data_IF_433700686685
#
_entry.id   IF_433700686685
#
_cell.length_a   1.000
_cell.length_b   1.000
_cell.length_c   1.000
_cell.angle_alpha   90.00
_cell.angle_beta   90.00
_cell.angle_gamma   90.00
#
_symmetry.space_group_name_H-M   'P 1'
#
loop_
_entity.id
_entity.type
_entity.pdbx_description
1 polymer ?
#
# COMPACT_ATOMS: atom_id res chain seq x y z
N UNK A 1 -0.19 33.31 -9.02
CA UNK A 1 0.48 33.24 -10.63
C UNK A 1 2.22 33.03 -9.83
N UNK A 2 2.95 31.79 -10.03
CA UNK A 2 3.88 31.96 -9.55
C UNK A 2 4.50 30.57 -10.78
N UNK A 3 4.99 30.83 -12.00
CA UNK A 3 5.52 29.96 -12.66
C UNK A 3 6.84 29.59 -12.11
N UNK A 4 6.70 27.99 -11.60
CA UNK A 4 7.93 27.54 -11.33
C UNK A 4 8.66 27.08 -12.70
N UNK A 5 9.48 27.59 -13.48
CA UNK A 5 10.43 27.55 -14.17
C UNK A 5 11.47 26.85 -14.08
N UNK A 6 11.05 25.47 -12.99
CA UNK A 6 12.90 24.60 -12.68
C UNK A 6 12.92 24.02 -14.17
N UNK A 7 13.65 25.12 -14.99
CA UNK A 7 14.47 24.53 -16.18
C UNK A 7 16.03 23.75 -15.39
N UNK A 8 15.61 22.75 -15.08
CA UNK A 8 17.11 21.55 -14.99
C UNK A 8 17.30 21.71 -16.41
N UNK A 9 18.79 22.10 -16.37
CA UNK A 9 19.58 21.87 -17.62
C UNK A 9 19.66 20.62 -17.98
N UNK A 10 19.81 19.78 -18.81
CA UNK A 10 20.30 18.46 -19.49
C UNK A 10 21.69 18.06 -18.43
N UNK A 11 21.62 16.97 -18.15
CA UNK A 11 22.94 16.54 -18.02
C UNK A 11 23.77 17.07 -18.93
N UNK A 12 24.59 17.59 -18.28
CA UNK A 12 26.27 18.63 -19.22
C UNK A 12 26.70 17.41 -19.79
N UNK A 13 26.65 17.47 -21.60
CA UNK A 13 27.51 16.56 -22.18
C UNK A 13 26.66 15.08 -23.04
N UNK A 14 25.39 15.41 -22.81
CA UNK A 14 24.69 14.12 -23.57
C UNK A 14 24.09 14.81 -24.69
N UNK A 15 25.17 14.97 -26.24
CA UNK A 15 24.44 15.07 -27.16
C UNK A 15 22.70 14.05 -27.30
N UNK A 16 21.74 14.17 -27.52
CA UNK A 16 20.29 13.53 -27.36
C UNK A 16 19.66 12.92 -26.31
N UNK A 17 19.78 14.11 -25.67
CA UNK A 17 18.98 13.72 -24.44
C UNK A 17 17.59 12.93 -24.67
N UNK A 18 17.46 11.54 -24.21
CA UNK A 18 16.25 10.81 -24.29
C UNK A 18 15.36 11.34 -23.32
N UNK A 19 14.50 11.68 -23.44
CA UNK A 19 13.36 12.14 -22.03
C UNK A 19 13.79 11.68 -20.70
N UNK A 20 13.69 12.15 -20.04
CA UNK A 20 14.29 12.08 -18.08
C UNK A 20 13.29 11.26 -17.92
N UNK A 21 13.38 10.08 -17.07
CA UNK A 21 12.14 9.31 -16.72
C UNK A 21 11.43 9.78 -15.87
N UNK A 22 12.13 10.81 -14.86
CA UNK A 22 11.17 11.99 -14.12
C UNK A 22 10.61 13.01 -14.91
N UNK A 23 10.42 12.86 -15.75
CA UNK A 23 9.80 13.80 -17.12
C UNK A 23 8.29 13.20 -17.18
N UNK A 24 8.22 11.92 -16.87
CA UNK A 24 6.74 10.90 -17.10
C UNK A 24 6.35 11.07 -15.96
N UNK A 25 6.53 11.03 -14.68
CA UNK A 25 6.13 11.15 -13.37
C UNK A 25 5.51 11.79 -13.10
N UNK A 26 4.06 11.69 -12.44
CA UNK A 26 3.71 13.54 -11.65
C UNK A 26 3.95 13.54 -10.92
N UNK A 27 3.38 15.23 -10.53
CA UNK A 27 4.14 15.38 -9.30
C UNK A 27 4.11 14.75 -7.92
N UNK A 28 4.90 14.60 -7.28
CA UNK A 28 4.71 13.76 -5.89
C UNK A 28 3.43 14.33 -5.17
N UNK A 29 2.28 13.96 -4.99
CA UNK A 29 0.98 14.13 -4.43
C UNK A 29 1.34 15.15 -3.26
N UNK A 30 2.35 14.78 -2.06
CA UNK A 30 2.32 15.49 -0.66
C UNK A 30 2.79 16.78 -0.62
N UNK A 31 3.98 16.92 -1.78
CA UNK A 31 4.46 18.19 -1.85
C UNK A 31 3.39 19.54 -1.93
N UNK A 32 2.23 19.15 -2.29
CA UNK A 32 0.99 19.89 -2.93
C UNK A 32 0.21 20.10 -1.18
N UNK A 33 0.82 18.88 -0.27
CA UNK A 33 -0.03 19.44 0.95
C UNK A 33 0.82 20.44 2.16
N UNK A 34 2.15 20.57 1.76
CA UNK A 34 3.06 21.64 2.56
C UNK A 34 2.42 22.77 2.75
N UNK A 35 1.93 23.63 1.67
CA UNK A 35 1.34 25.18 2.62
C UNK A 35 0.09 24.92 3.61
N UNK A 36 -0.80 23.71 3.61
CA UNK A 36 -1.70 23.34 4.69
C UNK A 36 -1.33 22.82 6.15
N UNK A 37 0.03 21.82 5.89
CA UNK A 37 0.90 21.72 6.87
C UNK A 37 1.31 22.74 7.53
N UNK A 38 1.79 23.86 7.10
CA UNK A 38 2.26 25.23 7.55
C UNK A 38 1.28 25.51 8.46
N UNK A 39 0.35 25.99 7.83
CA UNK A 39 -1.08 26.27 8.87
C UNK A 39 -1.65 25.51 9.68
N UNK A 40 -1.32 24.06 9.53
CA UNK A 40 -1.77 23.36 11.08
C UNK A 40 -0.79 23.21 11.98
N UNK A 41 0.23 23.54 12.10
CA UNK A 41 1.68 23.55 12.80
C UNK A 41 1.38 24.85 13.49
N UNK A 42 0.81 25.86 12.83
CA UNK A 42 0.69 26.97 13.51
C UNK A 42 -0.44 27.10 14.42
N UNK A 43 -1.20 25.90 14.49
CA UNK A 43 -1.91 25.59 15.94
C UNK A 43 -1.51 25.65 17.19
N UNK A 44 -2.37 26.42 18.10
CA UNK A 44 -1.33 26.49 19.82
C UNK A 44 -1.12 25.51 20.02
N UNK A 45 -1.72 23.93 19.95
CA UNK A 45 -1.58 23.22 20.96
C UNK A 45 -0.82 21.99 19.30
N UNK A 46 -1.13 22.32 18.79
CA UNK A 46 0.31 21.76 17.76
C UNK A 46 -0.21 21.13 16.48
N UNK A 47 0.36 20.22 15.95
CA UNK A 47 -0.30 19.38 14.64
C UNK A 47 -1.00 18.04 15.23
N UNK A 48 -2.06 17.79 14.63
CA UNK A 48 -2.98 16.49 14.88
C UNK A 48 -2.92 15.84 12.82
N UNK A 49 -1.36 15.11 13.23
CA UNK A 49 -0.87 14.82 11.57
C UNK A 49 -2.07 12.74 10.90
N UNK A 50 -3.06 13.34 9.91
CA UNK A 50 -3.63 12.00 9.68
C UNK A 50 -3.55 11.91 8.28
N UNK A 51 -2.60 12.40 6.93
CA UNK A 51 -2.62 12.62 5.84
C UNK A 51 -2.01 10.74 5.31
N UNK A 52 -0.82 11.03 6.17
CA UNK A 52 0.25 10.02 6.25
C UNK A 52 -0.24 8.58 7.30
N UNK A 53 -1.18 7.32 6.38
CA UNK A 53 -1.04 6.19 7.01
C UNK A 53 0.29 5.03 7.47
N UNK A 54 1.61 6.14 8.51
CA UNK A 54 2.46 5.59 8.76
C UNK A 54 2.26 5.39 10.16
N UNK A 55 2.65 3.96 10.99
CA UNK A 55 2.97 3.46 11.87
C UNK A 55 3.60 4.20 13.21
N UNK A 56 3.50 4.98 14.38
CA UNK A 56 3.86 5.46 15.28
C UNK A 56 4.44 4.84 16.69
N UNK A 57 3.30 3.68 16.95
CA UNK A 57 3.50 2.91 17.28
C UNK A 57 5.07 1.92 18.02
N UNK A 58 5.31 2.24 18.68
CA UNK A 58 6.78 1.16 18.94
C UNK A 58 6.50 -0.06 18.06
N UNK A 59 7.79 -0.17 17.72
CA UNK A 59 8.01 -2.09 17.11
C UNK A 59 7.92 -3.02 18.35
N UNK A 60 7.28 -3.95 18.26
CA UNK A 60 7.14 -4.95 19.39
C UNK A 60 8.43 -5.73 19.79
N UNK A 61 8.73 -5.56 21.29
CA UNK A 61 9.61 -6.25 21.82
C UNK A 61 10.61 -7.09 21.36
N UNK A 62 9.78 -8.23 20.68
CA UNK A 62 9.90 -9.35 20.66
C UNK A 62 10.62 -9.52 18.78
N UNK A 63 10.20 -8.47 18.09
CA UNK A 63 11.14 -8.27 16.70
C UNK A 63 12.26 -7.72 17.00
N UNK A 64 12.40 -6.56 18.04
CA UNK A 64 13.53 -5.68 18.27
C UNK A 64 14.48 -6.30 18.72
N UNK A 65 14.36 -7.50 19.26
CA UNK A 65 15.48 -8.54 19.96
C UNK A 65 15.84 -9.40 18.82
N UNK A 66 15.07 -10.07 17.70
CA UNK A 66 15.03 -11.02 17.15
C UNK A 66 15.95 -9.99 15.56
N UNK A 67 15.91 -8.52 15.31
CA UNK A 67 17.00 -7.81 14.55
C UNK A 67 18.20 -7.44 14.93
N UNK A 68 17.98 -7.19 16.36
CA UNK A 68 19.52 -7.24 17.18
C UNK A 68 19.96 -8.29 17.80
N UNK A 69 19.40 -9.79 17.76
CA UNK A 69 20.30 -11.25 17.72
C UNK A 69 21.07 -11.24 16.37
N UNK A 70 20.69 -10.84 15.19
CA UNK A 70 21.14 -10.63 14.26
C UNK A 70 21.78 -9.63 12.95
N UNK A 71 22.31 -8.54 14.08
CA UNK A 71 23.70 -7.82 13.88
C UNK A 71 24.89 -7.94 13.10
N UNK A 72 25.35 -9.10 13.88
CA UNK A 72 26.81 -9.71 13.02
C UNK A 72 26.06 -10.31 12.05
N UNK A 73 26.44 -10.03 10.55
CA UNK A 73 25.85 -10.54 9.86
C UNK A 73 26.54 -10.15 8.53
N UNK A 74 28.01 -10.36 8.53
CA UNK A 74 29.06 -9.87 7.52
C UNK A 74 29.00 -10.06 6.27
N UNK A 75 28.08 -11.49 5.54
CA UNK A 75 28.27 -11.76 4.26
C UNK A 75 27.16 -11.60 3.61
N UNK A 76 26.62 -11.50 2.44
CA UNK A 76 25.43 -11.32 1.56
C UNK A 76 24.52 -12.09 1.62
N UNK A 77 23.21 -11.59 2.35
CA UNK A 77 21.91 -12.40 2.46
C UNK A 77 21.73 -12.92 0.91
N UNK A 78 20.71 -13.95 1.08
CA UNK A 78 20.07 -14.30 -0.10
C UNK A 78 18.88 -13.45 -0.72
N UNK A 79 18.59 -13.45 -1.49
CA UNK A 79 17.47 -12.59 -2.36
C UNK A 79 16.34 -13.47 -2.35
N UNK A 80 16.66 -14.57 -2.00
CA UNK A 80 15.10 -15.30 -2.06
C UNK A 80 15.05 -15.38 -0.29
N UNK A 81 15.95 -15.71 0.54
CA UNK A 81 15.97 -15.20 1.74
C UNK A 81 16.22 -17.07 2.23
N UNK A 82 16.32 -17.07 3.41
CA UNK A 82 16.49 -18.54 3.81
C UNK A 82 15.18 -19.30 4.13
N UNK A 83 15.38 -20.57 3.71
CA UNK A 83 14.26 -21.59 4.05
C UNK A 83 13.31 -21.45 4.93
N UNK A 84 14.08 -21.07 6.04
CA UNK A 84 13.01 -20.54 7.61
C UNK A 84 11.80 -19.43 7.39
N UNK A 85 12.96 -18.60 7.02
CA UNK A 85 11.77 -17.38 6.32
C UNK A 85 10.79 -17.66 5.42
N UNK A 86 11.08 -18.45 4.67
CA UNK A 86 9.89 -18.54 3.67
C UNK A 86 9.06 -19.81 4.13
N UNK A 87 9.23 -20.65 4.70
CA UNK A 87 8.70 -21.07 5.74
C UNK A 87 7.83 -20.74 6.45
N UNK A 88 8.13 -19.79 6.97
CA UNK A 88 7.59 -18.36 8.10
C UNK A 88 6.51 -17.83 7.41
N UNK A 89 7.28 -17.89 6.11
CA UNK A 89 6.21 -16.42 5.46
C UNK A 89 4.29 -17.72 4.86
N UNK A 90 5.02 -19.46 4.44
CA UNK A 90 3.76 -19.85 3.88
C UNK A 90 3.36 -20.28 4.82
N UNK A 91 3.77 -20.64 6.28
CA UNK A 91 3.27 -20.91 7.66
C UNK A 91 2.09 -19.92 7.82
N UNK A 92 2.56 -18.86 7.47
CA UNK A 92 1.60 -17.49 8.13
C UNK A 92 0.57 -17.45 7.00
N UNK A 93 0.36 -17.74 6.04
CA UNK A 93 -0.14 -17.44 4.72
C UNK A 93 -1.44 -18.44 4.94
N UNK A 94 -1.04 -19.45 5.21
CA UNK A 94 -1.98 -20.48 5.53
C UNK A 94 -2.70 -20.49 6.98
N UNK A 95 -2.00 -20.84 8.39
CA UNK A 95 -2.48 -20.24 9.08
C UNK A 95 -3.59 -19.12 9.41
N UNK A 96 -3.39 -17.40 8.47
CA UNK A 96 -3.94 -16.67 8.58
C UNK A 96 -4.89 -15.98 7.25
N UNK A 97 -4.16 -16.92 6.09
CA UNK A 97 -4.91 -16.33 5.16
C UNK A 97 -5.75 -17.59 4.34
N UNK A 98 -5.96 -18.56 4.63
CA UNK A 98 -6.31 -19.62 4.46
C UNK A 98 -5.47 -20.11 2.78
N UNK A 99 -4.62 -19.50 2.50
CA UNK A 99 -3.95 -20.09 1.48
C UNK A 99 -3.14 -20.86 1.52
N UNK A 100 -3.23 -22.05 0.29
CA UNK A 100 -2.21 -23.15 0.55
C UNK A 100 -1.26 -22.56 -0.66
N UNK A 101 0.20 -22.22 0.19
CA UNK A 101 1.03 -21.67 -0.61
C UNK A 101 2.60 -21.99 -0.17
N UNK A 102 3.17 -23.00 -0.74
CA UNK A 102 4.56 -23.45 -0.67
C UNK A 102 5.90 -22.30 -0.25
N UNK A 103 7.17 -22.97 0.02
CA UNK A 103 8.51 -21.81 0.42
C UNK A 103 8.72 -21.54 -0.94
N UNK A 104 8.62 -22.36 -1.98
CA UNK A 104 8.74 -21.85 -3.43
C UNK A 104 7.98 -21.17 -4.14
N UNK A 105 7.17 -20.36 -3.87
CA UNK A 105 6.42 -19.52 -4.23
C UNK A 105 6.02 -18.51 -3.64
N UNK A 106 7.09 -17.81 -2.76
CA UNK A 106 7.18 -16.83 -1.81
C UNK A 106 8.64 -16.31 -2.17
N UNK A 107 8.73 -14.48 -2.70
CA UNK A 107 9.84 -13.86 -2.31
C UNK A 107 9.70 -12.78 -1.50
N UNK A 108 10.45 -12.64 -0.61
CA UNK A 108 10.57 -11.62 0.02
C UNK A 108 11.23 -9.89 -0.87
N UNK A 109 10.63 -9.12 -0.11
CA UNK A 109 11.14 -7.83 -1.00
C UNK A 109 10.87 -6.47 0.02
N UNK A 110 12.07 -5.68 -0.18
CA UNK A 110 12.45 -4.18 0.31
C UNK A 110 11.26 -3.66 0.22
N UNK A 111 9.93 -3.86 0.76
CA UNK A 111 8.79 -2.80 1.35
C UNK A 111 8.24 -2.93 -0.32
N UNK A 112 6.67 -3.24 0.48
CA UNK A 112 5.61 -3.32 -1.22
C UNK A 112 5.82 -2.68 -1.96
N UNK A 113 6.37 -0.86 -1.25
CA UNK A 113 6.01 0.12 -2.17
C UNK A 113 7.23 -0.11 -3.75
N UNK A 114 8.40 -0.50 -3.08
CA UNK A 114 9.15 -0.54 -4.11
C UNK A 114 8.73 -2.05 -5.27
N UNK A 115 8.49 -2.95 -4.51
CA UNK A 115 7.89 -3.98 -5.61
C UNK A 115 6.69 -3.22 -6.67
N UNK A 116 5.83 -2.81 -5.73
CA UNK A 116 4.61 -2.28 -6.61
C UNK A 116 5.48 -1.30 -8.08
N UNK A 117 6.16 -0.49 -7.24
CA UNK A 117 7.05 0.32 -8.82
C UNK A 117 7.89 -0.20 -9.77
N UNK A 118 8.55 -1.34 -9.38
CA UNK A 118 9.23 -1.84 -10.21
C UNK A 118 8.87 -2.89 -11.15
N UNK A 119 7.70 -3.34 -10.48
CA UNK A 119 7.19 -5.13 -10.61
C UNK A 119 6.76 -5.10 -12.58
N UNK A 120 6.24 -3.63 -12.72
CA UNK A 120 5.89 -3.93 -14.42
C UNK A 120 7.34 -3.95 -15.08
N UNK A 121 8.31 -3.29 -14.93
CA UNK A 121 9.32 -3.31 -15.32
C UNK A 121 10.08 -4.75 -15.43
N UNK A 122 10.01 -5.49 -13.89
CA UNK A 122 10.57 -6.77 -13.81
C UNK A 122 10.06 -7.78 -14.87
N UNK A 123 8.88 -7.61 -15.12
CA UNK A 123 7.96 -8.36 -16.09
C UNK A 123 8.35 -7.96 -17.33
N UNK A 124 9.04 -6.88 -18.40
CA UNK A 124 9.78 -6.73 -19.09
C UNK A 124 8.37 -5.82 -19.73
N UNK A 125 7.60 -5.54 -19.00
CA UNK A 125 6.62 -4.50 -19.54
C UNK A 125 6.65 -3.18 -20.63
N UNK A 126 5.95 -2.78 -21.07
CA UNK A 126 7.07 -1.39 -21.61
C UNK A 126 5.66 -0.38 -22.72
N UNK A 127 6.36 0.15 -23.54
CA UNK A 127 5.52 0.86 -24.63
C UNK A 127 4.22 0.06 -25.40
N UNK A 128 2.90 -0.07 -25.12
CA UNK A 128 2.00 -0.60 -26.31
C UNK A 128 1.57 -2.12 -24.88
N UNK A 129 1.80 -2.06 -23.94
CA UNK A 129 1.44 -2.89 -23.04
C UNK A 129 0.61 -2.41 -22.00
N UNK A 130 -0.79 -2.54 -21.36
CA UNK A 130 -1.55 -1.58 -20.43
C UNK A 130 -1.24 -2.80 -19.22
N UNK A 131 -1.17 -1.49 -17.77
CA UNK A 131 -1.31 -2.08 -16.61
C UNK A 131 -2.62 -1.24 -16.04
N UNK A 132 -3.17 -1.98 -15.81
CA UNK A 132 -4.60 -1.88 -14.85
C UNK A 132 -5.07 -1.62 -13.58
N UNK A 133 -5.15 -0.57 -13.16
CA UNK A 133 -5.18 -0.50 -11.56
C UNK A 133 -6.90 0.56 -11.45
N UNK A 134 -7.70 0.25 -9.99
CA UNK A 134 -8.58 0.47 -9.74
C UNK A 134 -8.92 2.21 -9.86
N UNK A 135 -9.61 3.07 -10.45
CA UNK A 135 -9.99 4.69 -10.65
C UNK A 135 -9.43 5.32 -9.08
N UNK A 136 -9.84 4.55 -7.77
CA UNK A 136 -9.20 5.43 -6.42
C UNK A 136 -8.71 4.22 -6.05
N UNK A 137 -6.82 4.83 -6.24
CA UNK A 137 -6.04 4.03 -5.53
C UNK A 137 -4.79 4.34 -5.26
N UNK A 138 -3.85 3.71 -5.11
CA UNK A 138 -2.74 4.11 -4.47
C UNK A 138 -1.64 4.43 -5.69
N UNK A 139 -1.21 5.65 -5.66
CA UNK A 139 -0.68 6.17 -6.57
C UNK A 139 0.85 5.26 -7.58
N UNK A 140 1.37 4.66 -6.94
CA UNK A 140 2.29 4.18 -7.26
C UNK A 140 2.22 2.92 -7.87
N UNK A 141 0.94 2.30 -8.30
CA UNK A 141 0.36 1.73 -9.74
C UNK A 141 0.15 2.14 -10.48
N UNK A 142 -0.23 3.57 -10.84
CA UNK A 142 0.62 4.64 -12.14
C UNK A 142 1.79 4.19 -12.34
N UNK A 143 2.87 4.93 -11.42
CA UNK A 143 3.66 5.39 -11.01
C UNK A 143 4.64 4.31 -12.11
N UNK A 144 4.58 2.64 -11.29
CA UNK A 144 4.97 1.79 -11.89
C UNK A 144 4.49 1.25 -13.46
N UNK A 145 4.18 1.42 -13.77
CA UNK A 145 3.72 1.84 -15.14
C UNK A 145 4.37 2.68 -16.05
N UNK A 146 4.25 4.17 -15.58
CA UNK A 146 5.01 4.86 -16.37
C UNK A 146 6.47 4.50 -16.30
N UNK A 147 6.96 4.08 -14.85
CA UNK A 147 8.37 4.61 -14.74
C UNK A 147 9.24 2.69 -16.10
N UNK A 148 8.22 2.01 -16.87
CA UNK A 148 8.44 1.18 -17.59
C UNK A 148 7.95 1.70 -18.98
N UNK A 149 7.06 2.75 -19.10
CA UNK A 149 6.61 3.37 -19.98
C UNK A 149 5.71 2.61 -20.84
N UNK A 150 5.10 1.87 -20.08
CA UNK A 150 3.73 1.16 -20.35
C UNK A 150 2.46 1.87 -19.94
N UNK A 151 1.08 1.83 -20.02
CA UNK A 151 0.16 3.07 -20.54
C UNK A 151 -0.77 2.46 -19.29
N UNK A 152 -0.86 3.24 -17.81
CA UNK A 152 -1.91 3.16 -16.90
C UNK A 152 -3.23 3.18 -17.46
N UNK A 153 -3.80 2.63 -16.92
CA UNK A 153 -5.33 2.39 -17.08
C UNK A 153 -6.10 2.26 -16.14
N UNK A 154 -6.37 3.29 -15.64
CA UNK A 154 -7.58 3.64 -14.29
C UNK A 154 -9.06 3.12 -14.62
N UNK A 155 -9.32 2.00 -13.63
CA UNK A 155 -10.60 1.08 -14.04
C UNK A 155 -12.00 1.45 -13.07
N UNK A 156 -13.09 1.87 -13.57
CA UNK A 156 -14.33 1.15 -12.51
C UNK A 156 -14.79 0.24 -12.35
N UNK A 157 -14.91 -0.67 -13.38
CA UNK A 157 -15.27 -2.17 -13.58
C UNK A 157 -14.50 -2.93 -14.69
N UNK A 158 -14.35 -3.81 -14.39
CA UNK A 158 -13.50 -4.75 -15.12
C UNK A 158 -14.26 -5.37 -16.70
N UNK A 159 -14.91 -4.69 -17.02
CA UNK A 159 -15.57 -4.73 -18.24
C UNK A 159 -15.59 -3.62 -19.14
N UNK A 160 -14.64 -2.18 -18.39
CA UNK A 160 -14.36 -1.32 -19.05
C UNK A 160 -12.85 -1.78 -19.99
N UNK A 161 -11.96 -2.86 -19.48
CA UNK A 161 -10.97 -2.92 -19.93
C UNK A 161 -10.70 -3.56 -20.68
N UNK A 162 -10.26 -3.69 -21.86
CA UNK A 162 -9.44 -4.56 -23.27
C UNK A 162 -8.70 -5.28 -22.89
N UNK A 163 -8.97 -6.14 -22.42
CA UNK A 163 -8.09 -7.93 -22.12
C UNK A 163 -7.26 -8.03 -23.19
N UNK A 164 -7.33 -7.48 -24.35
CA UNK A 164 -6.01 -7.93 -25.30
C UNK A 164 -4.98 -6.99 -24.86
N UNK A 165 -5.18 -5.79 -24.66
CA UNK A 165 -3.73 -5.04 -24.16
C UNK A 165 -2.94 -5.37 -22.72
N UNK A 166 -4.13 -5.37 -21.85
CA UNK A 166 -3.84 -5.23 -20.47
C UNK A 166 -2.88 -6.84 -20.24
N UNK A 167 -1.92 -5.92 -19.37
CA UNK A 167 -0.79 -7.11 -19.49
C UNK A 167 -0.79 -7.70 -17.95
N UNK A 168 -1.26 -6.61 -17.06
CA UNK A 168 -0.68 -6.44 -15.65
C UNK A 168 -2.30 -5.73 -14.83
N UNK A 169 -2.93 -6.50 -13.90
CA UNK A 169 -3.89 -6.05 -13.19
C UNK A 169 -3.75 -5.63 -12.32
N UNK A 170 -3.89 -4.82 -11.17
CA UNK A 170 -3.79 -4.44 -9.98
C UNK A 170 -5.31 -4.45 -9.27
N UNK A 171 -5.09 -5.47 -8.13
CA UNK A 171 -6.13 -4.76 -7.12
C UNK A 171 -5.69 -4.64 -6.02
N UNK A 172 -6.46 -4.09 -4.51
CA UNK A 172 -6.16 -3.47 -3.95
C UNK A 172 -7.29 -3.94 -2.78
N UNK A 173 -7.45 -5.16 -2.19
CA UNK A 173 -8.51 -5.03 -1.00
C UNK A 173 -7.73 -5.80 0.04
N UNK A 174 -7.81 -5.04 1.67
CA UNK A 174 -8.71 -3.67 1.74
C UNK A 174 -7.87 -2.56 0.98
N UNK A 175 -8.94 -1.71 0.13
CA UNK A 175 -8.48 -0.82 -0.46
C UNK A 175 -7.50 0.39 0.40
N UNK A 176 -7.11 0.78 -0.19
CA UNK A 176 -6.07 2.35 0.00
C UNK A 176 -6.29 3.50 -1.46
N UNK A 177 -7.31 4.27 -1.27
CA UNK A 177 -7.96 4.79 0.43
C UNK A 177 -9.04 4.62 0.75
N UNK A 178 -10.14 4.10 0.27
CA UNK A 178 -11.32 3.76 0.91
C UNK A 178 -11.64 3.00 1.67
N UNK A 179 -10.87 2.08 2.14
CA UNK A 179 -10.82 0.80 3.35
C UNK A 179 -12.26 -0.33 2.79
N UNK A 180 -12.40 -0.30 1.46
CA UNK A 180 -13.35 -1.69 1.11
C UNK A 180 -12.89 -2.39 0.74
N UNK A 181 -13.74 -3.28 1.32
CA UNK A 181 -13.12 -4.99 0.98
C UNK A 181 -14.06 -5.57 -0.11
N UNK A 182 -13.14 -5.97 -0.87
CA UNK A 182 -13.56 -7.02 -2.17
C UNK A 182 -14.00 -8.36 -1.69
N UNK A 183 -15.61 -8.60 -2.03
CA UNK A 183 -15.61 -9.61 -1.56
C UNK A 183 -15.61 -11.10 -1.98
N UNK A 184 -15.51 -12.48 -1.39
CA UNK A 184 -14.82 -13.21 -2.34
C UNK A 184 -15.90 -13.41 -3.65
N UNK A 185 -16.69 -13.18 -3.91
CA UNK A 185 -17.44 -12.96 -5.55
C UNK A 185 -16.64 -12.30 -6.50
N UNK A 186 -16.38 -10.88 -6.31
CA UNK A 186 -16.26 -9.88 -6.65
C UNK A 186 -14.34 -10.26 -7.15
N UNK A 187 -13.58 -11.18 -5.89
CA UNK A 187 -12.04 -11.02 -5.94
C UNK A 187 -12.32 -12.57 -6.67
N UNK A 188 -13.30 -13.45 -7.08
CA UNK A 188 -13.04 -14.83 -8.04
C UNK A 188 -13.65 -14.01 -9.46
N UNK A 189 -14.30 -12.86 -9.79
CA UNK A 189 -14.97 -12.51 -11.32
C UNK A 189 -13.37 -12.12 -11.61
N UNK A 190 -12.97 -11.46 -11.01
CA UNK A 190 -11.36 -10.61 -11.27
C UNK A 190 -10.32 -11.88 -11.87
N UNK A 191 -10.80 -12.71 -10.79
CA UNK A 191 -9.90 -13.99 -11.08
C UNK A 191 -10.13 -14.86 -12.25
N UNK A 192 -11.44 -14.84 -12.65
CA UNK A 192 -11.92 -15.26 -13.89
C UNK A 192 -11.65 -14.71 -15.19
N UNK A 193 -11.75 -13.26 -15.17
CA UNK A 193 -11.35 -12.04 -16.31
C UNK A 193 -9.92 -11.88 -16.59
N UNK A 194 -8.77 -12.20 -15.35
CA UNK A 194 -7.86 -12.73 -16.11
C UNK A 194 -6.91 -13.53 -16.61
N UNK A 195 -7.73 -14.88 -15.74
CA UNK A 195 -7.33 -15.83 -16.54
C UNK A 195 -7.35 -15.86 -17.82
N UNK A 196 -9.10 -15.60 -18.16
CA UNK A 196 -9.25 -15.66 -19.51
C UNK A 196 -8.65 -14.61 -20.62
N UNK A 197 -7.96 -13.60 -20.28
CA UNK A 197 -7.28 -12.78 -21.05
C UNK A 197 -5.94 -13.05 -21.00
N UNK A 198 -5.66 -14.25 -19.66
CA UNK A 198 -3.81 -14.03 -19.81
C UNK A 198 -3.35 -13.04 -19.38
N UNK A 199 -3.78 -12.06 -18.16
CA UNK A 199 -3.00 -10.99 -17.47
C UNK A 199 -2.62 -11.78 -16.33
N UNK A 200 -1.62 -10.84 -16.12
CA UNK A 200 -1.40 -11.32 -14.61
C UNK A 200 -2.16 -10.56 -13.57
N UNK A 201 -2.64 -10.97 -12.53
CA UNK A 201 -3.61 -10.52 -11.63
C UNK A 201 -2.46 -10.25 -10.18
N UNK A 202 -2.45 -9.05 -9.88
CA UNK A 202 -1.83 -8.84 -8.56
C UNK A 202 -1.85 -7.94 -7.21
N UNK A 203 -2.86 -8.64 -6.24
CA UNK A 203 -4.04 -8.16 -4.97
C UNK A 203 -2.65 -7.69 -4.25
N UNK A 204 -2.79 -6.47 -3.75
CA UNK A 204 -1.72 -5.49 -2.40
C UNK A 204 -3.04 -5.88 -1.65
N UNK A 205 -2.43 -6.61 -0.82
CA UNK A 205 -3.39 -7.13 0.53
C UNK A 205 -2.71 -6.74 1.68
N UNK A 206 -1.87 -5.46 1.84
CA UNK A 206 -0.83 -5.07 2.70
C UNK A 206 -1.74 -4.39 4.25
N UNK A 207 -3.43 -4.37 4.00
CA UNK A 207 -4.50 -4.71 4.92
C UNK A 207 -5.13 -5.57 5.60
N UNK A 208 -4.47 -6.71 5.04
CA UNK A 208 -5.90 -7.89 5.29
C UNK A 208 -6.06 -7.96 6.56
N UNK A 209 -4.95 -8.37 7.56
CA UNK A 209 -5.30 -8.24 9.02
C UNK A 209 -5.88 -6.58 9.75
N UNK A 210 -6.56 -6.15 9.30
CA UNK A 210 -6.85 -4.78 9.55
C UNK A 210 -8.41 -4.69 9.20
N UNK A 211 -9.13 -5.88 9.33
CA UNK A 211 -10.59 -5.58 8.83
C UNK A 211 -11.51 -5.36 10.49
N UNK A 212 -12.75 -4.24 9.80
CA UNK A 212 -13.36 -3.72 10.96
C UNK A 212 -14.61 -4.08 11.32
N UNK A 213 -15.02 -4.17 9.80
CA UNK A 213 -16.83 -4.37 9.22
C UNK A 213 -17.17 -5.47 8.40
N UNK A 214 -16.11 -5.64 8.14
CA UNK A 214 -16.12 -6.85 7.02
C UNK A 214 -14.49 -7.58 7.30
N UNK A 215 -14.51 -9.50 6.83
CA UNK A 215 -13.60 -10.44 6.95
C UNK A 215 -12.81 -9.65 5.42
N UNK A 216 -11.46 -9.45 5.34
CA UNK A 216 -11.19 -9.31 4.00
C UNK A 216 -10.63 -11.23 3.91
N UNK A 217 -10.65 -11.00 2.55
CA UNK A 217 -9.95 -12.65 1.85
C UNK A 217 -8.98 -12.27 0.95
N UNK A 218 -8.04 -13.38 0.83
CA UNK A 218 -6.92 -13.31 -0.30
C UNK A 218 -7.18 -13.77 -1.71
N UNK A 219 -6.50 -13.30 -2.21
CA UNK A 219 -6.69 -13.58 -3.30
C UNK A 219 -6.38 -15.01 -3.70
N UNK A 220 -5.31 -15.82 -2.83
CA UNK A 220 -4.79 -16.87 -3.15
C UNK A 220 -5.43 -17.83 -1.59
N UNK A 221 -6.87 -17.04 -1.65
CA UNK A 221 -7.45 -18.46 -0.83
C UNK A 221 -8.35 -19.61 -1.56
N UNK A 222 -8.63 -20.86 -1.50
CA UNK A 222 -9.15 -21.75 -2.55
C UNK A 222 -10.42 -21.36 -2.65
N UNK A 223 -11.33 -20.07 -2.00
CA UNK A 223 -13.03 -19.22 -2.38
C UNK A 223 -12.64 -18.79 -3.64
N UNK A 224 -11.13 -18.56 -3.39
CA UNK A 224 -11.64 -16.84 -5.00
C UNK A 224 -10.71 -17.84 -6.25
N UNK A 225 -9.25 -18.51 -5.86
CA UNK A 225 -8.91 -18.91 -6.98
C UNK A 225 -8.69 -20.29 -7.21
N UNK A 226 -9.39 -21.15 -6.44
CA UNK A 226 -9.92 -22.77 -6.41
C UNK A 226 -8.66 -23.33 -5.97
N UNK A 227 -7.78 -24.41 -7.04
CA UNK A 227 -6.82 -25.09 -7.22
C UNK A 227 -6.04 -24.57 -7.33
N UNK A 228 -5.58 -23.62 -7.85
CA UNK A 228 -4.44 -22.78 -8.80
C UNK A 228 -4.15 -21.28 -8.35
N UNK A 229 -3.05 -21.22 -8.28
CA UNK A 229 -2.31 -19.91 -8.05
C UNK A 229 -1.91 -19.11 -9.43
N UNK A 230 -1.75 -19.92 -10.48
CA UNK A 230 -1.11 -19.53 -12.50
C UNK A 230 -1.70 -17.98 -12.10
N UNK A 231 -1.04 -17.08 -12.39
CA UNK A 231 -1.33 -15.69 -12.88
C UNK A 231 -1.75 -15.30 -11.94
N UNK A 232 -1.61 -15.57 -10.50
CA UNK A 232 -1.82 -14.63 -9.73
C UNK A 232 -0.75 -14.35 -8.18
N UNK A 233 -0.60 -13.15 -7.89
CA UNK A 233 0.06 -13.08 -6.99
C UNK A 233 -0.13 -12.04 -6.12
N UNK A 234 0.11 -12.21 -4.50
CA UNK A 234 -0.45 -11.03 -3.76
C UNK A 234 0.69 -10.79 -3.04
N UNK A 235 0.49 -9.60 -2.66
CA UNK A 235 1.72 -8.46 -2.03
C UNK A 235 1.26 -8.22 -0.46
N UNK A 236 1.99 -8.90 0.29
CA UNK A 236 1.99 -8.03 1.84
C UNK A 236 3.23 -7.32 2.34
N UNK A 237 2.27 -7.03 3.48
CA UNK A 237 4.01 -5.80 3.93
C UNK A 237 3.46 -6.08 5.93
N UNK A 238 4.75 -5.69 6.37
CA UNK A 238 4.54 -5.97 7.56
C UNK A 238 4.80 -4.48 8.00
N UNK A 239 4.48 -3.32 7.59
CA UNK A 239 4.67 -2.03 7.70
C UNK A 239 3.32 -1.90 8.44
N UNK A 240 2.12 -2.30 8.31
CA UNK A 240 1.08 -1.61 8.99
C UNK A 240 0.50 -2.80 10.11
N UNK A 241 0.72 -4.48 9.88
CA UNK A 241 0.94 -5.51 11.05
C UNK A 241 1.20 -5.36 12.15
N UNK A 242 2.88 -4.98 11.94
CA UNK A 242 3.31 -5.38 13.06
C UNK A 242 4.43 -3.85 12.94
N UNK A 243 4.29 -2.69 12.70
CA UNK A 243 5.20 -1.24 13.18
C UNK A 243 6.23 -1.43 12.38
N UNK A 244 6.44 -2.06 11.26
CA UNK A 244 7.66 -2.41 10.30
C UNK A 244 7.87 -1.36 9.31
N UNK A 245 7.50 -0.45 9.29
CA UNK A 245 7.14 0.43 7.75
C UNK A 245 8.82 1.56 7.71
N UNK A 246 9.57 1.46 8.61
CA UNK A 246 11.20 1.69 8.57
C UNK A 246 11.87 0.74 8.66
N UNK A 247 11.28 -1.03 8.44
CA UNK A 247 12.22 -2.18 8.01
C UNK A 247 12.43 -2.27 6.75
N UNK A 248 11.27 -1.75 5.96
CA UNK A 248 11.26 -2.28 4.16
C UNK A 248 10.69 -3.97 4.42
N UNK A 249 10.24 -4.29 4.95
CA UNK A 249 9.90 -5.80 5.75
C UNK A 249 8.42 -6.03 4.54
N UNK A 250 8.41 -6.94 3.72
CA UNK A 250 7.37 -6.84 2.88
C UNK A 250 7.98 -8.75 2.04
N UNK A 251 6.78 -8.96 1.26
CA UNK A 251 6.78 -10.43 0.42
C UNK A 251 5.67 -10.54 -0.21
N UNK A 252 5.98 -11.15 -1.53
CA UNK A 252 5.02 -11.45 -2.54
C UNK A 252 5.10 -13.03 -2.45
N UNK A 253 4.00 -13.80 -3.22
CA UNK A 253 3.45 -14.98 -2.83
C UNK A 253 2.51 -15.19 -4.09
N UNK A 254 2.44 -16.08 -4.57
CA UNK A 254 1.44 -16.37 -5.96
C UNK A 254 2.02 -17.76 -6.50
N UNK A 255 1.75 -17.71 -7.84
CA UNK A 255 2.67 -18.16 -9.21
C UNK A 255 3.55 -18.30 -9.14
N UNK A 256 4.19 -19.57 -8.78
CA UNK A 256 5.72 -20.39 -8.67
C UNK A 256 6.66 -19.68 -9.98
N UNK A 257 6.26 -19.96 -10.90
CA UNK A 257 6.84 -19.19 -12.56
C UNK A 257 6.92 -18.21 -12.04
N UNK A 258 6.32 -17.24 -12.18
CA UNK A 258 6.31 -15.63 -11.59
C UNK A 258 7.11 -15.61 -10.83
N UNK A 259 6.97 -16.42 -9.70
CA UNK A 259 7.89 -15.45 -8.34
C UNK A 259 9.33 -16.05 -8.54
N UNK A 260 9.70 -16.92 -9.19
CA UNK A 260 10.83 -17.87 -9.64
C UNK A 260 11.58 -16.49 -11.09
N UNK A 261 10.73 -16.08 -11.95
CA UNK A 261 10.97 -14.92 -12.80
C UNK A 261 11.46 -13.81 -11.95
N UNK A 262 10.75 -13.47 -11.17
CA UNK A 262 11.20 -12.33 -10.31
C UNK A 262 12.20 -12.13 -9.69
N UNK A 263 12.68 -13.44 -8.78
CA UNK A 263 13.81 -13.82 -7.72
C UNK A 263 15.03 -13.83 -9.27
N UNK A 264 15.29 -14.48 -10.21
CA UNK A 264 16.45 -14.25 -11.11
C UNK A 264 16.63 -12.61 -11.51
N UNK A 265 15.71 -12.36 -11.80
CA UNK A 265 15.81 -10.42 -12.39
C UNK A 265 15.97 -10.10 -11.04
N UNK A 266 15.47 -10.24 -10.03
CA UNK A 266 16.46 -8.93 -8.34
C UNK A 266 17.44 -10.01 -8.05
N UNK A 267 18.13 -10.89 -8.16
CA UNK A 267 19.28 -11.40 -7.90
C UNK A 267 20.07 -10.87 -8.91
N UNK A 268 19.88 -10.38 -9.87
CA UNK A 268 20.75 -9.13 -10.76
C UNK A 268 21.00 -7.99 -10.82
N UNK A 269 19.67 -7.20 -10.28
CA UNK A 269 18.89 -6.29 -9.58
C UNK A 269 19.97 -5.59 -8.18
N UNK A 270 20.32 -6.56 -7.68
CA UNK A 270 20.58 -6.63 -5.94
C UNK A 270 19.59 -5.72 -5.20
N UNK A 271 18.41 -6.57 -5.56
CA UNK A 271 17.42 -6.17 -4.81
C UNK A 271 16.64 -7.18 -3.35
N UNK A 272 17.56 -7.00 -2.74
CA UNK A 272 17.94 -7.55 -1.47
C UNK A 272 17.54 -7.18 -0.03
N UNK A 273 16.63 -8.33 0.65
CA UNK A 273 16.14 -7.98 1.89
C UNK A 273 17.95 -8.07 2.96
N UNK A 274 18.15 -6.67 3.92
CA UNK A 274 18.69 -7.01 4.83
C UNK A 274 18.64 -8.07 5.87
N UNK A 275 19.91 -8.92 6.04
CA UNK A 275 19.54 -10.17 6.73
C UNK A 275 18.99 -10.37 7.95
N UNK A 276 19.05 -8.85 8.85
CA UNK A 276 18.82 -8.79 10.06
C UNK A 276 17.30 -9.04 10.14
N UNK A 277 16.38 -8.03 8.95
CA UNK A 277 15.24 -7.42 8.61
C UNK A 277 14.83 -9.13 8.52
N UNK A 278 15.38 -10.21 7.60
CA UNK A 278 15.09 -10.98 6.97
C UNK A 278 14.22 -11.93 8.37
N UNK A 279 15.06 -11.93 9.55
CA UNK A 279 15.01 -12.75 10.69
C UNK A 279 13.92 -12.00 11.76
N UNK A 280 13.84 -10.55 11.65
CA UNK A 280 12.69 -10.44 12.18
C UNK A 280 11.66 -10.48 11.96
N UNK A 281 11.55 -10.55 10.18
CA UNK A 281 10.51 -10.99 9.62
C UNK A 281 10.05 -12.12 9.38
N UNK A 282 10.25 -12.88 9.84
CA UNK A 282 10.06 -14.69 10.33
C UNK A 282 9.76 -14.73 11.89
N UNK A 283 9.79 -13.47 12.82
CA UNK A 283 9.64 -13.35 14.12
C UNK A 283 8.17 -12.78 13.96
N UNK A 284 8.43 -12.15 13.69
CA UNK A 284 6.93 -11.15 13.49
C UNK A 284 5.68 -11.65 12.61
N UNK A 285 5.89 -13.01 11.49
CA UNK A 285 4.95 -13.65 11.03
C UNK A 285 4.40 -15.40 11.90
N UNK A 286 5.49 -15.32 13.14
CA UNK A 286 5.41 -16.14 14.10
C UNK A 286 4.34 -16.03 15.01
N UNK A 287 4.47 -14.40 15.26
CA UNK A 287 3.65 -14.11 16.44
C UNK A 287 2.50 -13.30 15.83
N UNK A 288 0.76 -13.93 16.44
CA UNK A 288 -0.24 -13.24 16.47
C UNK A 288 -0.35 -12.40 17.45
N UNK A 289 -0.01 -12.32 18.56
CA UNK A 289 -0.68 -11.32 19.70
C UNK A 289 0.26 -10.32 19.58
N UNK A 290 1.06 -9.57 19.14
CA UNK A 290 1.42 -8.18 18.68
C UNK A 290 0.73 -7.72 17.82
N UNK A 291 0.57 -8.49 16.91
CA UNK A 291 -0.72 -7.95 15.65
C UNK A 291 -2.33 -7.71 16.41
N UNK A 292 -2.47 -8.42 17.23
CA UNK A 292 -3.87 -8.60 17.91
C UNK A 292 -4.17 -7.09 18.59
N UNK A 293 -3.05 -7.12 19.54
CA UNK A 293 -2.60 -5.67 20.58
C UNK A 293 -2.75 -4.46 19.72
N UNK A 294 -2.22 -4.19 18.70
CA UNK A 294 -1.97 -2.93 17.54
C UNK A 294 -3.56 -2.77 17.08
N UNK A 295 -4.09 -4.00 16.58
CA UNK A 295 -5.28 -3.69 15.84
C UNK A 295 -6.59 -3.66 16.96
N UNK A 296 -6.36 -3.60 17.73
CA UNK A 296 -7.17 -3.23 19.31
C UNK A 296 -6.80 -1.34 19.46
N UNK A 297 -5.81 -1.05 19.52
CA UNK A 297 -5.02 0.30 19.74
C UNK A 297 -6.01 1.03 18.19
N UNK A 298 -5.74 0.60 17.51
CA UNK A 298 -6.41 1.19 16.18
C UNK A 298 -7.78 0.93 15.78
N UNK A 299 -8.45 0.20 16.45
CA UNK A 299 -9.73 -0.24 16.42
C UNK A 299 -10.59 1.15 17.32
N UNK A 300 -9.87 1.56 18.78
CA UNK A 300 -10.38 2.47 19.58
C UNK A 300 -9.69 3.51 19.01
N UNK A 301 -8.83 4.09 18.22
CA UNK A 301 -8.54 5.06 17.66
C UNK A 301 -9.09 5.70 16.44
N UNK A 302 -9.40 4.75 15.47
CA UNK A 302 -10.92 4.96 14.40
C UNK A 302 -12.27 5.24 15.21
N UNK A 303 -12.62 4.22 16.28
CA UNK A 303 -13.79 4.63 16.81
C UNK A 303 -14.49 6.10 16.95
N UNK A 304 -12.78 6.73 18.39
CA UNK A 304 -13.16 8.08 18.10
C UNK A 304 -13.04 8.93 17.37
N UNK A 305 -11.81 8.86 16.42
CA UNK A 305 -12.55 9.84 14.97
C UNK A 305 -13.67 9.10 14.01
N UNK A 306 -13.64 8.19 13.80
CA UNK A 306 -14.90 8.29 13.13
C UNK A 306 -16.41 8.89 13.78
N UNK A 307 -16.85 9.24 14.93
CA UNK A 307 -17.64 9.66 15.93
C UNK A 307 -17.50 11.07 15.77
N UNK A 308 -16.29 11.05 16.04
CA UNK A 308 -16.06 12.98 15.74
C UNK A 308 -16.38 13.23 14.53
N UNK A 309 -15.76 13.01 13.36
CA UNK A 309 -15.43 13.15 12.06
C UNK A 309 -17.71 12.99 11.68
N UNK A 310 -18.56 12.34 12.15
CA UNK A 310 -19.41 11.95 11.49
C UNK A 310 -20.07 13.29 12.83
N UNK A 311 -20.07 13.57 13.66
CA UNK A 311 -20.44 14.51 14.74
C UNK A 311 -20.22 16.06 13.83
N UNK A 312 -19.12 16.42 13.22
CA UNK A 312 -18.71 17.35 12.46
C UNK A 312 -19.68 17.52 11.38
N UNK A 313 -20.24 16.50 11.06
CA UNK A 313 -21.06 16.51 9.48
C UNK A 313 -20.19 15.77 8.54
N UNK A 314 -19.34 14.98 8.32
CA UNK A 314 -18.59 14.32 7.93
C UNK A 314 -19.39 13.03 7.59
N UNK A 315 -19.86 12.82 6.62
CA UNK A 315 -20.39 10.78 5.48
C UNK A 315 -18.85 9.87 5.79
N UNK A 316 -18.71 8.99 6.22
CA UNK A 316 -18.11 7.99 6.47
C UNK A 316 -18.37 6.74 5.25
N UNK A 317 -17.61 6.84 3.99
CA UNK A 317 -17.97 5.32 3.14
C UNK A 317 -17.49 4.69 3.21
N UNK A 318 -17.71 3.32 3.02
CA UNK A 318 -16.39 2.24 3.05
C UNK A 318 -16.00 1.91 4.11
N UNK A 319 -14.82 2.44 4.66
CA UNK A 319 -13.61 2.23 5.49
C UNK A 319 -13.74 0.74 6.35
N UNK A 320 -14.52 -0.65 5.34
CA UNK A 320 -14.83 -2.09 6.41
C UNK A 320 -13.61 -2.03 6.90
N UNK A 321 -12.57 -1.66 6.77
CA UNK A 321 -11.28 -2.04 6.35
C UNK A 321 -10.26 -1.49 6.65
N UNK A 322 -8.81 -1.68 6.69
CA UNK A 322 -7.56 -0.62 6.42
C UNK A 322 -7.16 0.19 7.71
N UNK A 323 -6.53 1.55 7.48
CA UNK A 323 -6.23 2.19 8.69
C UNK A 323 -6.41 3.91 8.14
N UNK A 324 -7.62 3.61 7.26
CA UNK A 324 -8.34 5.03 6.62
C UNK A 324 -9.66 4.89 6.90
N UNK A 325 -10.11 6.16 7.20
CA UNK A 325 -11.41 6.68 7.18
C UNK A 325 -11.64 7.54 5.97
N UNK A 326 -12.44 7.16 4.93
CA UNK A 326 -12.70 7.90 3.76
C UNK A 326 -14.40 8.52 4.09
N UNK A 327 -13.75 9.73 3.69
CA UNK A 327 -14.69 10.98 5.01
C UNK A 327 -15.07 12.04 3.91
N UNK A 328 -16.53 12.20 3.64
CA UNK A 328 -16.95 13.24 2.87
C UNK A 328 -17.68 14.57 3.23
N UNK A 329 -17.92 15.78 3.42
CA UNK A 329 -18.80 16.76 2.93
C UNK A 329 -19.55 17.57 2.20
N UNK A 330 -19.79 16.46 1.13
CA UNK A 330 -19.90 16.40 -0.58
C UNK A 330 -19.12 17.86 -1.01
N UNK A 331 -18.09 19.08 -0.44
CA UNK A 331 -17.56 19.56 -1.17
C UNK A 331 -16.24 19.10 -1.35
N UNK A 332 -15.30 20.12 -2.46
CA UNK A 332 -13.90 20.28 -2.85
C UNK A 332 -13.14 19.90 -2.25
N UNK A 333 -12.58 18.94 -2.12
CA UNK A 333 -11.56 17.89 -1.01
C UNK A 333 -10.50 19.08 -0.10
N UNK A 334 -9.52 19.89 -1.29
CA UNK A 334 -8.61 20.92 -0.94
C UNK A 334 -9.24 22.06 0.01
N UNK A 335 -11.04 22.08 -0.11
CA UNK A 335 -11.64 23.18 1.07
C UNK A 335 -11.74 22.59 2.55
N UNK A 336 -11.88 21.09 2.52
CA UNK A 336 -12.01 20.05 3.57
C UNK A 336 -10.90 20.77 4.22
N UNK A 337 -9.50 19.98 3.58
CA UNK A 337 -7.91 20.07 4.10
C UNK A 337 -7.84 21.46 4.72
N UNK A 338 -8.25 23.13 4.19
CA UNK A 338 -7.68 24.01 4.49
C UNK A 338 -8.66 24.17 6.03
N UNK A 339 -9.63 23.77 5.65
CA UNK A 339 -10.71 24.18 6.62
C UNK A 339 -10.17 23.61 8.14
N UNK A 340 -10.09 22.32 7.88
CA UNK A 340 -9.06 21.38 8.99
C UNK A 340 -7.40 21.61 9.15
N UNK A 341 -6.99 22.18 8.57
CA UNK A 341 -5.97 22.91 8.74
C UNK A 341 -5.62 24.12 9.89
N UNK A 342 -6.68 24.74 9.80
CA UNK A 342 -6.87 25.86 10.88
C UNK A 342 -7.07 25.48 12.06
N UNK A 343 -7.73 24.30 12.02
CA UNK A 343 -8.11 23.27 13.41
C UNK A 343 -6.85 22.85 13.91
N UNK A 344 -5.93 23.03 13.34
CA UNK A 344 -4.53 22.10 13.41
C UNK A 344 -4.88 21.08 12.97
N UNK A 345 -5.67 20.19 12.14
CA UNK A 345 -5.66 18.92 11.55
C UNK A 345 -5.30 18.79 10.19
N UNK A 346 -4.62 17.40 10.29
CA UNK A 346 -4.04 17.56 8.60
C UNK A 346 -4.52 15.92 8.26
N UNK A 347 -5.30 16.34 6.78
CA UNK A 347 -5.48 14.86 6.00
C UNK A 347 -5.38 15.03 4.60
N UNK A 348 -5.46 13.66 3.75
CA UNK A 348 -4.59 13.97 2.54
C UNK A 348 -6.13 14.27 1.73
N UNK A 349 -5.84 14.94 0.94
CA UNK A 349 -6.96 15.07 -0.19
C UNK A 349 -7.19 13.77 -0.85
N UNK A 350 -8.94 13.32 -1.28
CA UNK A 350 -8.98 12.53 -2.03
C UNK A 350 -8.87 12.38 -3.61
N UNK A 351 -8.35 13.54 -3.96
CA UNK A 351 -7.71 13.54 -5.63
C UNK A 351 -6.38 13.05 -5.33
N UNK A 352 -5.48 12.46 -4.72
CA UNK A 352 -3.97 11.94 -4.28
C UNK A 352 -4.08 10.78 -4.92
N UNK A 353 -6.05 10.32 -5.09
CA UNK A 353 -5.93 8.63 -5.31
C UNK A 353 -6.68 8.96 -6.69
N UNK A 354 -7.42 9.68 -7.14
CA UNK A 354 -7.74 9.61 -8.10
C UNK A 354 -9.07 10.86 -8.50
N UNK A 355 -9.47 11.31 -9.46
CA UNK A 355 -10.24 12.15 -9.93
C UNK A 355 -11.47 11.98 -9.00
N UNK A 356 -12.11 10.67 -9.07
CA UNK A 356 -13.25 10.21 -8.41
C UNK A 356 -13.12 10.31 -6.60
N UNK A 357 -12.05 10.87 -6.23
CA UNK A 357 -11.61 11.25 -5.19
C UNK A 357 -11.74 12.69 -4.67
N UNK A 358 -12.21 13.54 -5.50
CA UNK A 358 -12.37 15.09 -5.45
C UNK A 358 -12.72 15.73 -4.25
N UNK A 359 -14.09 15.09 -3.68
CA UNK A 359 -15.01 15.49 -2.68
C UNK A 359 -14.83 14.66 -1.56
N UNK A 360 -13.36 13.58 -1.23
CA UNK A 360 -13.60 13.42 -0.29
C UNK A 360 -12.15 13.58 0.59
N UNK A 361 -11.83 13.33 1.82
CA UNK A 361 -10.33 13.37 2.52
C UNK A 361 -10.24 12.08 2.78
N UNK A 362 -9.24 11.49 2.77
CA UNK A 362 -8.64 10.51 3.71
C UNK A 362 -8.27 10.82 5.09
N UNK A 363 -8.51 10.14 6.15
CA UNK A 363 -7.89 10.38 7.63
C UNK A 363 -7.20 9.29 8.01
N UNK A 364 -6.04 8.81 8.32
CA UNK A 364 -5.40 8.07 8.88
C UNK A 364 -5.69 7.71 10.41
N UNK A 365 -6.08 6.52 11.35
CA UNK A 365 -5.71 6.86 12.27
C UNK A 365 -4.61 6.38 13.30
N UNK A 366 -3.88 6.27 12.44
CA UNK A 366 -2.09 6.00 13.16
C UNK A 366 -0.88 6.78 14.03
N UNK A 367 -2.01 7.67 14.08
CA UNK A 367 -1.66 8.99 15.54
C UNK A 367 -1.45 8.52 16.46
N UNK A 368 -0.82 8.95 17.82
CA UNK A 368 -0.69 8.64 18.38
C UNK A 368 -2.23 9.08 19.38
N UNK A 369 -2.60 8.55 20.29
CA UNK A 369 -3.85 8.20 21.28
C UNK A 369 -4.33 9.71 21.64
N UNK A 370 -3.02 10.61 22.25
CA UNK A 370 -3.07 11.95 22.75
C UNK A 370 -3.56 12.66 21.34
N UNK A 371 -2.59 12.20 20.37
CA UNK A 371 -3.24 13.12 19.16
C UNK A 371 -4.61 12.87 18.58
N UNK A 372 -5.17 11.69 18.53
CA UNK A 372 -6.57 11.17 18.49
C UNK A 372 -7.64 11.82 19.15
N UNK A 373 -6.94 12.26 20.43
CA UNK A 373 -7.83 12.73 21.63
C UNK A 373 -7.94 14.49 21.51
N UNK A 374 -6.86 14.87 21.35
CA UNK A 374 -6.69 16.37 20.34
C UNK A 374 -7.66 16.95 19.58
N UNK A 375 -7.09 15.91 17.91
CA UNK A 375 -8.61 16.32 16.99
C UNK A 375 -9.96 16.42 17.28
N UNK A 376 -10.09 15.41 18.44
CA UNK A 376 -11.84 14.67 18.80
C UNK A 376 -12.19 16.05 19.81
N UNK A 377 -11.41 16.86 20.35
CA UNK A 377 -11.62 17.82 20.87
C UNK A 377 -11.66 19.03 20.03
N UNK A 378 -10.90 18.96 18.89
CA UNK A 378 -11.04 20.56 18.07
C UNK A 378 -12.53 20.37 17.20
N UNK A 379 -12.81 18.59 17.09
CA UNK A 379 -13.79 18.93 16.06
C UNK A 379 -14.74 19.04 17.01
N UNK A 380 -15.14 18.93 17.75
CA UNK A 380 -16.36 19.78 19.11
C UNK A 380 -16.78 20.95 18.55
N UNK A 381 -16.28 21.58 18.03
CA UNK A 381 -16.38 23.83 17.92
C UNK A 381 -17.39 23.79 16.85
#
# INVERSE_FOLDING_TARGET
>A
VSTNDSTHAPFPGHPGAARRVSDRLPVFPWDKLEPYKRTAEGHPDGLCDFSVGTPVDPVPELIQQALAAHTDTPGYPTVWGPLALRESIAGWLHRRMGAEIGPEAVLPTVGSKELVAWLPGQLGLGPGDQVAYPKLAYPTYEVGALLCGAEPVAYGDLDELDGSKVRLLWLNSPSNPTGRVLGADELRRAVEWARAHRVLLVSDECYLELGWEAEPVSVLHPSVCGDSHEGLLAVHSLSKRSNLAGYRASFVAGDPVVVRELLEIRKHGGMIVPAPVQAATAVALADDAHVAEQRERYARRRGALRAALEAYGFRIEHSEASLYLWATQDRPCWETVAELAELGILVAPGDFYGPAGDRFVRVAFTATDERVAAAVERLKR
#
